data_IF_584431154997
#
_entry.id   IF_584431154997
#
_cell.length_a   1.000
_cell.length_b   1.000
_cell.length_c   1.000
_cell.angle_alpha   90.00
_cell.angle_beta   90.00
_cell.angle_gamma   90.00
#
_symmetry.space_group_name_H-M   'P 1'
#
loop_
_entity.id
_entity.type
_entity.pdbx_description
1 polymer ?
#
# COMPACT_ATOMS: atom_id res chain seq x y z
N UNK A 1 26.97 -18.15 13.84
CA UNK A 1 26.46 -17.74 12.79
C UNK A 1 25.55 -17.09 13.19
N UNK A 2 25.55 -15.77 13.31
CA UNK A 2 24.26 -14.96 13.54
C UNK A 2 23.05 -14.83 12.32
N UNK A 3 22.38 -15.78 12.24
CA UNK A 3 21.08 -15.41 11.33
C UNK A 3 21.18 -14.09 11.43
N UNK A 4 21.69 -13.09 10.51
CA UNK A 4 21.21 -11.72 10.48
C UNK A 4 19.78 -11.96 9.78
N UNK A 5 18.54 -11.15 9.71
CA UNK A 5 17.38 -10.87 9.19
C UNK A 5 17.52 -10.16 8.18
N UNK A 6 17.70 -11.67 6.74
CA UNK A 6 17.80 -10.75 5.26
C UNK A 6 16.24 -9.60 5.42
N UNK A 7 16.48 -7.92 5.00
CA UNK A 7 15.62 -7.41 4.62
C UNK A 7 14.52 -8.04 3.62
N UNK A 8 13.07 -7.81 3.88
CA UNK A 8 12.80 -8.27 2.42
C UNK A 8 12.05 -6.84 2.13
N UNK A 9 11.64 -6.74 1.00
CA UNK A 9 11.49 -5.29 0.05
C UNK A 9 9.91 -5.06 0.49
N UNK A 10 9.28 -5.90 1.11
CA UNK A 10 7.68 -5.92 1.11
C UNK A 10 7.55 -5.17 2.38
N UNK A 11 8.55 -5.02 3.77
CA UNK A 11 8.64 -4.10 4.48
C UNK A 11 8.64 -2.65 4.71
N UNK A 12 8.82 -2.35 3.40
CA UNK A 12 8.59 -0.76 3.30
C UNK A 12 7.84 -0.71 3.21
N UNK A 13 6.61 -0.90 1.69
CA UNK A 13 5.08 -0.47 1.65
C UNK A 13 4.34 -1.18 3.01
N UNK A 14 4.47 -2.26 3.67
CA UNK A 14 3.69 -2.49 5.22
C UNK A 14 4.19 -1.42 5.78
N UNK A 15 5.20 -0.66 6.28
CA UNK A 15 5.56 0.00 7.15
C UNK A 15 4.79 1.63 7.13
N UNK A 16 4.92 1.63 5.73
CA UNK A 16 4.29 3.28 5.34
C UNK A 16 2.60 2.78 5.39
N UNK A 17 1.78 1.69 5.07
CA UNK A 17 0.84 1.67 5.52
C UNK A 17 0.43 1.65 6.92
N UNK A 18 1.08 1.16 7.69
CA UNK A 18 1.19 1.06 9.26
C UNK A 18 1.64 2.73 9.66
N UNK A 19 2.05 3.71 9.49
CA UNK A 19 2.18 4.68 9.18
C UNK A 19 0.86 5.45 9.13
N UNK A 20 0.68 5.07 7.63
CA UNK A 20 -0.81 6.03 7.26
C UNK A 20 -1.97 5.96 8.15
N UNK A 21 -1.90 4.62 8.55
CA UNK A 21 -3.06 4.01 9.12
C UNK A 21 -3.72 4.72 10.62
N UNK A 22 -2.04 4.78 11.27
CA UNK A 22 -1.99 5.68 12.51
C UNK A 22 -1.98 7.17 12.29
N UNK A 23 -1.97 7.76 10.84
CA UNK A 23 -2.40 8.91 10.99
C UNK A 23 -3.59 9.43 10.63
N UNK A 24 -4.51 8.33 9.76
CA UNK A 24 -6.01 8.23 9.84
C UNK A 24 -6.47 8.19 10.90
N UNK A 25 -6.22 7.40 11.94
CA UNK A 25 -6.64 7.45 13.38
C UNK A 25 -7.05 8.26 14.32
N UNK A 26 -5.08 8.86 14.23
CA UNK A 26 -4.94 9.86 14.80
C UNK A 26 -5.47 11.28 14.79
N UNK A 27 -6.15 11.44 13.40
CA UNK A 27 -6.87 12.43 12.42
C UNK A 27 -8.28 12.44 12.98
N UNK A 28 -9.08 11.23 12.67
CA UNK A 28 -10.55 10.68 13.12
C UNK A 28 -10.39 11.58 14.42
N UNK A 29 -9.10 10.83 15.83
CA UNK A 29 -9.64 11.45 17.10
C UNK A 29 -9.69 12.37 17.19
N UNK A 30 -8.85 13.32 16.51
CA UNK A 30 -8.77 14.92 16.89
C UNK A 30 -9.69 15.57 15.66
N UNK A 31 -10.60 14.87 15.43
CA UNK A 31 -11.98 15.64 14.83
C UNK A 31 -11.45 16.34 13.37
N UNK A 32 -9.73 16.45 13.37
CA UNK A 32 -9.73 17.14 12.10
C UNK A 32 -9.63 16.50 10.49
N UNK A 33 -9.95 14.90 10.74
CA UNK A 33 -10.41 14.27 9.50
C UNK A 33 -11.35 15.28 8.68
N UNK A 34 -11.35 15.47 7.30
CA UNK A 34 -12.48 15.70 6.42
C UNK A 34 -12.66 14.38 5.49
N UNK A 35 -13.58 14.15 5.04
CA UNK A 35 -14.46 13.16 4.32
C UNK A 35 -13.37 12.99 3.46
N UNK A 36 -12.96 13.92 2.73
CA UNK A 36 -11.76 14.25 1.48
C UNK A 36 -10.73 12.91 2.16
N UNK A 37 -9.68 14.09 2.90
CA UNK A 37 -8.99 13.46 3.47
C UNK A 37 -8.88 11.89 3.92
N UNK A 38 -10.03 11.31 5.02
CA UNK A 38 -10.69 9.67 4.61
C UNK A 38 -10.68 9.15 3.64
N UNK A 39 -11.12 9.60 2.50
CA UNK A 39 -11.39 8.57 1.75
C UNK A 39 -9.79 8.69 0.48
N UNK A 40 -8.89 9.63 0.93
CA UNK A 40 -7.97 9.79 0.13
C UNK A 40 -6.44 8.66 0.90
N UNK A 41 -6.64 8.74 2.11
CA UNK A 41 -5.74 7.95 3.39
C UNK A 41 -6.38 6.43 2.86
N UNK A 42 -7.95 6.00 3.12
CA UNK A 42 -8.29 4.59 2.88
C UNK A 42 -7.78 4.29 1.81
N UNK A 43 -7.68 5.50 0.06
CA UNK A 43 -7.25 4.89 -1.22
C UNK A 43 -5.82 4.45 -1.11
N UNK A 44 -4.55 4.94 -0.30
CA UNK A 44 -3.50 4.74 -0.49
C UNK A 44 -3.21 3.51 0.56
N UNK A 45 -4.09 2.89 1.43
CA UNK A 45 -3.82 2.23 2.09
C UNK A 45 -4.18 0.77 0.75
N UNK A 46 -5.19 1.30 0.43
CA UNK A 46 -5.10 0.27 -0.79
C UNK A 46 -4.42 -0.49 -1.72
N UNK A 47 -3.93 1.52 -2.54
CA UNK A 47 -2.92 0.94 -3.41
C UNK A 47 -1.42 0.60 -2.80
N UNK A 48 -1.17 0.27 -1.06
CA UNK A 48 -0.01 0.06 -1.00
C UNK A 48 -0.22 -1.65 -0.36
N UNK A 49 -1.37 -2.29 -0.41
CA UNK A 49 -1.44 -3.15 0.11
C UNK A 49 -1.59 -4.01 -1.26
N UNK A 50 -1.77 -3.27 -2.39
CA UNK A 50 -1.63 -4.09 -3.63
C UNK A 50 -0.16 -4.34 -4.16
N UNK A 51 0.37 -3.46 -3.67
CA UNK A 51 1.67 -2.83 -3.68
C UNK A 51 2.74 -3.88 -3.14
N UNK A 52 2.16 -3.88 -1.98
CA UNK A 52 3.06 -5.13 -1.09
C UNK A 52 2.88 -6.41 -1.70
N UNK A 53 1.55 -7.12 -1.70
CA UNK A 53 1.35 -8.00 -2.32
C UNK A 53 1.76 -8.61 -3.86
N UNK A 54 2.31 -6.91 -4.73
CA UNK A 54 3.07 -7.35 -5.54
C UNK A 54 4.31 -7.40 -5.66
N UNK A 55 5.10 -6.88 -4.50
CA UNK A 55 6.58 -6.91 -3.91
C UNK A 55 6.76 -8.05 -3.46
N UNK A 56 6.04 -8.65 -2.69
CA UNK A 56 6.06 -9.74 -1.95
C UNK A 56 6.24 -11.25 -2.98
N UNK A 57 5.32 -10.74 -4.32
CA UNK A 57 4.78 -12.19 -4.81
C UNK A 57 6.18 -12.30 -6.03
N UNK A 58 6.74 -10.92 -5.92
CA UNK A 58 7.75 -10.40 -7.03
C UNK A 58 8.92 -11.19 -6.52
N UNK A 59 9.11 -11.13 -4.87
CA UNK A 59 10.11 -11.94 -4.42
C UNK A 59 10.49 -13.25 -4.28
N UNK A 60 9.40 -13.91 -4.51
CA UNK A 60 8.85 -15.25 -4.24
C UNK A 60 9.46 -16.72 -5.26
N UNK A 61 9.04 -16.36 -6.67
CA UNK A 61 9.46 -17.32 -7.89
C UNK A 61 8.79 -16.60 -8.96
N UNK A 62 9.87 -16.48 -10.13
CA UNK A 62 9.39 -16.82 -11.72
C UNK A 62 8.42 -16.23 -12.35
N UNK A 63 8.99 -16.04 -13.78
CA UNK A 63 8.46 -15.17 -14.86
C UNK A 63 6.87 -15.40 -15.14
N UNK A 64 6.19 -16.00 -14.17
CA UNK A 64 4.70 -16.11 -14.84
C UNK A 64 3.74 -15.21 -15.19
N UNK A 65 3.13 -15.47 -16.07
CA UNK A 65 2.12 -14.20 -17.01
C UNK A 65 1.66 -13.62 -15.73
N UNK A 66 1.95 -12.12 -15.99
CA UNK A 66 1.43 -10.91 -15.09
C UNK A 66 0.21 -11.21 -15.87
N UNK A 67 -0.80 -11.40 -14.43
CA UNK A 67 -2.25 -10.89 -15.59
C UNK A 67 -2.33 -9.16 -15.29
N UNK A 68 -3.02 -9.38 -16.68
CA UNK A 68 -2.68 -7.48 -17.19
C UNK A 68 -3.75 -6.97 -16.21
N UNK A 69 -4.91 -7.64 -15.51
CA UNK A 69 -5.78 -6.92 -14.61
C UNK A 69 -5.08 -6.32 -13.58
N UNK A 70 -4.50 -6.84 -13.49
CA UNK A 70 -3.61 -6.41 -11.68
C UNK A 70 -2.85 -5.14 -11.83
N UNK A 71 -2.86 -4.48 -13.43
CA UNK A 71 -1.90 -3.52 -13.70
C UNK A 71 -2.83 -2.33 -14.00
N UNK A 72 -4.18 -2.56 -14.70
CA UNK A 72 -5.50 -2.23 -14.73
C UNK A 72 -5.46 -1.00 -13.52
N UNK A 73 -5.83 -3.12 -12.57
CA UNK A 73 -6.37 -2.35 -10.79
C UNK A 73 -5.63 -0.76 -10.22
N UNK A 74 -4.60 -0.89 -10.87
CA UNK A 74 -3.17 -0.10 -10.05
C UNK A 74 -3.46 1.65 -10.64
N UNK A 75 -3.30 1.41 -12.50
CA UNK A 75 -3.63 2.52 -13.20
C UNK A 75 -5.26 3.17 -12.49
N UNK A 76 -6.33 1.94 -12.07
CA UNK A 76 -7.42 2.56 -11.66
C UNK A 76 -7.40 3.40 -10.26
N UNK A 77 -6.20 2.74 -9.55
CA UNK A 77 -6.71 3.02 -8.24
C UNK A 77 -5.27 4.22 -8.00
N UNK A 78 -4.68 4.63 -8.64
CA UNK A 78 -3.42 5.54 -8.57
C UNK A 78 -4.46 6.84 -9.44
N UNK A 79 -5.28 6.62 -10.46
CA UNK A 79 -6.12 7.55 -11.05
C UNK A 79 -7.25 8.15 -10.38
N UNK A 80 -7.99 7.51 -9.71
CA UNK A 80 -8.75 7.85 -8.40
C UNK A 80 -8.17 8.60 -7.17
N UNK A 81 -6.74 8.25 -6.87
CA UNK A 81 -5.74 8.71 -5.97
C UNK A 81 -5.54 9.97 -6.23
N UNK A 82 -5.55 10.60 -8.01
CA UNK A 82 -5.11 11.95 -7.96
C UNK A 82 -5.96 12.79 -8.49
N UNK A 83 -7.60 12.54 -8.41
CA UNK A 83 -8.52 12.92 -8.39
C UNK A 83 -8.74 13.83 -7.44
N UNK A 84 -8.68 12.96 -6.26
CA UNK A 84 -9.09 13.56 -4.27
C UNK A 84 -7.77 15.01 -4.27
#
# INVERSE_FOLDING_TARGET
MQNAPRFKPEYIPILIMVIMTLVLLLTLFSGLASIKDIMTNILVIILLGFLTVDVKNHSLESESLRPAYKYIVMIILFSLLSLF
#
